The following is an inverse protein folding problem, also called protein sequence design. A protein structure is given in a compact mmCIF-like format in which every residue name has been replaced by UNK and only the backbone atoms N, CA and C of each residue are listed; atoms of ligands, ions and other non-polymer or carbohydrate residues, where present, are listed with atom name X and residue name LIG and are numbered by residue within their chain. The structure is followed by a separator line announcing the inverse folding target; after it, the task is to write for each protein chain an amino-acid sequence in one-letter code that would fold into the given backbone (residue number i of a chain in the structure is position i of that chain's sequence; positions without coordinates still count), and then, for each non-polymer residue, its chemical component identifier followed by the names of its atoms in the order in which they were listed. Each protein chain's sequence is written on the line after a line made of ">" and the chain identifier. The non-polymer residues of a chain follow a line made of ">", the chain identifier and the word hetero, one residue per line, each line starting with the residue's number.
data_IF_224619170614
#
_entry.id   IF_224619170614
#
_cell.length_a   1.000
_cell.length_b   1.000
_cell.length_c   1.000
_cell.angle_alpha   90.00
_cell.angle_beta   90.00
_cell.angle_gamma   90.00
#
_symmetry.space_group_name_H-M   'P 1'
#
loop_
_entity.id
_entity.type
_entity.pdbx_description
1 polymer ?
#
# COMPACT_ATOMS: atom_id res chain seq x y z
N UNK A 1 -17.00 0.01 0.08
CA UNK A 1 -16.78 1.31 0.45
C UNK A 1 -17.70 2.05 1.56
N UNK A 2 -18.26 1.00 2.24
CA UNK A 2 -19.44 1.64 2.88
C UNK A 2 -18.68 2.78 3.56
N UNK A 3 -17.79 2.19 4.19
CA UNK A 3 -17.16 3.55 5.15
C UNK A 3 -16.28 4.47 4.20
N UNK A 4 -16.21 4.48 3.19
CA UNK A 4 -15.67 5.25 2.14
C UNK A 4 -14.82 4.78 1.30
N UNK A 5 -13.32 5.30 0.75
CA UNK A 5 -12.36 4.92 0.11
C UNK A 5 -11.15 4.72 0.35
N UNK A 6 -10.86 5.58 1.14
CA UNK A 6 -9.41 6.05 1.43
C UNK A 6 -9.72 4.12 2.35
N UNK A 7 -7.89 4.13 2.58
CA UNK A 7 -7.39 2.61 2.96
C UNK A 7 -7.74 2.61 4.38
N UNK A 8 -7.78 3.64 4.67
CA UNK A 8 -8.01 3.69 6.54
C UNK A 8 -9.36 3.56 6.72
N UNK A 9 -10.48 3.85 6.01
CA UNK A 9 -12.04 3.53 6.04
C UNK A 9 -11.89 2.09 5.72
N UNK A 10 -11.15 1.94 3.97
CA UNK A 10 -11.79 0.12 3.74
C UNK A 10 -11.01 -0.47 5.11
N UNK A 11 -9.73 -0.53 6.00
CA UNK A 11 -9.72 -0.75 6.84
C UNK A 11 -10.43 -1.39 8.25
N UNK A 12 -11.39 -0.33 8.33
CA UNK A 12 -12.43 -0.62 9.44
C UNK A 12 -13.55 -1.01 8.73
N UNK A 13 -13.99 -0.96 7.88
CA UNK A 13 -15.16 -1.59 7.40
C UNK A 13 -14.13 -3.65 7.05
N UNK A 14 -13.42 -3.87 6.95
CA UNK A 14 -12.86 -5.23 7.28
C UNK A 14 -12.76 -5.70 8.95
N UNK A 15 -11.95 -4.83 9.73
CA UNK A 15 -12.38 -4.53 11.08
C UNK A 15 -13.71 -4.90 11.22
N UNK A 16 -14.96 -4.08 11.16
CA UNK A 16 -16.56 -4.55 11.29
C UNK A 16 -17.08 -5.81 11.08
N UNK A 17 -16.85 -5.58 9.87
CA UNK A 17 -16.91 -7.16 9.38
C UNK A 17 -16.28 -8.39 9.63
N UNK A 18 -15.35 -8.30 10.49
CA UNK A 18 -14.34 -9.39 10.29
C UNK A 18 -13.77 -10.51 9.32
N UNK A 19 -14.60 -9.84 8.32
CA UNK A 19 -13.96 -10.71 6.90
C UNK A 19 -12.35 -11.06 6.99
N UNK A 20 -11.83 -12.01 6.23
CA UNK A 20 -10.47 -12.41 5.87
C UNK A 20 -10.11 -13.20 4.81
N UNK A 21 -9.54 -12.55 3.30
CA UNK A 21 -9.45 -13.14 2.40
C UNK A 21 -8.49 -14.62 2.75
N UNK A 22 -7.75 -15.28 3.98
CA UNK A 22 -6.97 -16.18 3.50
C UNK A 22 -6.34 -16.00 4.94
N UNK A 23 -5.65 -17.55 5.24
CA UNK A 23 -4.74 -17.56 6.47
C UNK A 23 -2.86 -17.56 5.76
N UNK A 24 -2.64 -16.58 6.55
CA UNK A 24 -0.82 -16.30 5.74
C UNK A 24 -0.55 -17.60 6.52
N UNK A 25 0.35 -18.57 5.42
CA UNK A 25 1.33 -19.95 6.02
C UNK A 25 2.11 -19.25 7.13
N UNK A 26 2.80 -18.58 7.33
CA UNK A 26 3.72 -18.31 8.06
C UNK A 26 3.08 -18.30 9.44
N UNK A 27 3.17 -16.77 9.87
CA UNK A 27 2.27 -16.32 11.01
C UNK A 27 1.26 -16.92 11.69
N UNK A 28 0.28 -17.44 10.43
CA UNK A 28 -1.31 -18.17 11.11
C UNK A 28 -2.16 -16.97 11.33
N UNK A 29 -1.91 -15.14 11.08
CA UNK A 29 -2.88 -14.76 10.87
C UNK A 29 -3.85 -14.20 9.44
N UNK A 30 -5.33 -13.98 10.21
CA UNK A 30 -5.98 -13.61 9.01
C UNK A 30 -5.66 -12.70 7.93
N UNK A 31 -5.79 -12.68 6.39
CA UNK A 31 -5.11 -11.42 6.03
C UNK A 31 -6.00 -10.68 4.78
N UNK A 32 -5.79 -9.97 4.29
CA UNK A 32 -6.65 -9.28 3.21
C UNK A 32 -6.14 -9.15 2.00
N UNK A 33 -6.33 -9.26 0.75
CA UNK A 33 -5.78 -9.06 -0.65
C UNK A 33 -6.37 -7.77 -1.01
N UNK A 34 -5.82 -6.68 -1.40
CA UNK A 34 -6.56 -5.48 -2.04
C UNK A 34 -5.96 -5.60 -3.55
N UNK A 35 -7.12 -5.13 -4.21
CA UNK A 35 -6.63 -4.90 -5.95
C UNK A 35 -7.35 -4.05 -6.53
N UNK A 36 -6.19 -3.50 -7.47
CA UNK A 36 -6.20 -2.57 -8.76
C UNK A 36 -7.08 -1.16 -8.03
N UNK A 37 -6.64 -0.54 -6.90
CA UNK A 37 -7.72 0.27 -6.40
C UNK A 37 -7.05 1.53 -7.18
N UNK A 38 -7.09 1.69 -8.61
CA UNK A 38 -7.34 2.81 -9.24
C UNK A 38 -8.21 3.88 -8.93
N UNK A 39 -9.33 3.84 -8.90
CA UNK A 39 -9.97 4.99 -8.45
C UNK A 39 -10.11 5.16 -6.94
N UNK A 40 -9.91 4.47 -6.22
CA UNK A 40 -9.79 5.13 -5.04
C UNK A 40 -8.50 5.79 -4.52
N UNK A 41 -7.28 5.45 -4.93
CA UNK A 41 -6.10 6.32 -5.16
C UNK A 41 -6.22 7.65 -5.91
N UNK A 42 -6.92 7.52 -7.20
CA UNK A 42 -6.69 8.63 -8.37
C UNK A 42 -7.84 10.06 -6.83
N UNK A 43 -8.69 9.32 -6.55
CA UNK A 43 -9.60 10.29 -6.21
C UNK A 43 -8.75 10.73 -4.91
N UNK A 44 -8.03 10.50 -4.62
CA UNK A 44 -7.41 11.58 -3.45
C UNK A 44 -6.47 12.38 -4.19
N UNK A 45 -5.56 12.14 -5.30
CA UNK A 45 -5.37 12.71 -6.24
C UNK A 45 -5.38 14.56 -6.57
N UNK A 46 -4.58 15.10 -6.89
CA UNK A 46 -4.42 16.68 -7.30
C UNK A 46 -5.14 16.26 -8.22
N UNK A 47 -4.86 15.87 -9.72
CA UNK A 47 -5.41 15.80 -10.72
C UNK A 47 -7.25 15.52 -10.80
N UNK A 48 -7.99 14.85 -10.15
CA UNK A 48 -9.49 14.31 -9.63
C UNK A 48 -9.68 15.32 -9.04
N UNK A 49 -9.23 15.87 -7.99
CA UNK A 49 -9.79 16.99 -7.41
C UNK A 49 -9.89 18.47 -8.20
N UNK A 50 -9.30 18.53 -9.52
CA UNK A 50 -8.69 19.45 -10.16
C UNK A 50 -10.00 19.45 -11.64
N UNK A 51 -10.53 18.56 -11.37
CA UNK A 51 -11.56 18.00 -11.87
C UNK A 51 -11.33 17.15 -13.86
N UNK A 52 -9.95 16.34 -13.91
CA UNK A 52 -9.39 15.42 -14.85
C UNK A 52 -9.66 14.34 -14.42
N UNK A 53 -10.49 13.52 -15.82
CA UNK A 53 -11.00 12.28 -15.66
C UNK A 53 -9.73 11.14 -15.88
N UNK A 54 -9.50 10.00 -15.81
CA UNK A 54 -9.21 8.80 -16.78
C UNK A 54 -9.12 9.29 -17.85
N UNK A 55 -10.05 9.70 -18.50
CA UNK A 55 -9.88 9.70 -19.98
C UNK A 55 -9.10 10.79 -20.60
N UNK A 56 -8.98 11.79 -19.93
CA UNK A 56 -8.43 13.09 -20.33
C UNK A 56 -6.89 12.33 -20.57
N UNK A 57 -6.39 11.45 -19.73
CA UNK A 57 -4.72 10.68 -20.20
C UNK A 57 -4.82 9.29 -20.76
N UNK A 58 -5.68 9.10 -20.23
CA UNK A 58 -5.68 7.43 -20.92
C UNK A 58 -6.68 7.16 -22.41
N UNK A 59 -7.70 8.15 -22.72
CA UNK A 59 -7.73 8.00 -23.68
C UNK A 59 -8.44 9.78 -24.26
N UNK A 60 -7.24 9.92 -24.58
CA UNK A 60 -6.80 11.39 -24.95
C UNK A 60 -7.42 11.47 -26.44
N UNK A 61 -8.20 12.82 -26.77
CA UNK A 61 -8.41 12.96 -27.98
C UNK A 61 -7.68 13.11 -29.07
N UNK A 62 -8.05 12.30 -30.32
CA UNK A 62 -7.09 12.86 -31.44
C UNK A 62 -7.79 13.25 -32.64
N UNK A 63 -7.10 13.72 -33.88
CA UNK A 63 -7.82 14.69 -35.00
C UNK A 63 -7.61 13.58 -36.05
N UNK A 64 -8.81 13.03 -36.70
CA UNK A 64 -9.29 12.55 -37.76
C UNK A 64 -9.29 13.03 -38.58
N UNK A 65 -8.89 13.98 -39.56
CA UNK A 65 -9.72 15.23 -40.75
C UNK A 65 -10.32 16.49 -39.21
N UNK A 66 -11.79 16.30 -40.35
CA UNK A 66 -12.26 16.99 -39.12
C UNK A 66 -13.00 16.56 -37.95
N UNK A 67 -13.21 15.56 -37.59
CA UNK A 67 -13.43 15.13 -36.81
C UNK A 67 -12.77 14.86 -35.40
N UNK A 68 -12.80 14.82 -34.53
CA UNK A 68 -12.77 14.23 -33.08
C UNK A 68 -12.96 13.50 -32.19
N UNK A 69 -11.95 12.87 -32.14
CA UNK A 69 -12.45 10.89 -31.55
C UNK A 69 -11.88 10.68 -30.08
N UNK A 70 -11.92 9.91 -29.54
CA UNK A 70 -10.99 9.47 -28.28
C UNK A 70 -10.18 7.98 -28.21
N UNK A 71 -9.40 8.32 -28.49
CA UNK A 71 -8.44 7.27 -28.12
C UNK A 71 -8.89 5.95 -27.37
N UNK A 72 -9.12 4.60 -28.31
CA UNK A 72 -9.37 3.83 -27.27
C UNK A 72 -8.43 2.71 -27.48
N UNK A 73 -7.28 3.39 -27.45
CA UNK A 73 -5.97 2.54 -27.63
C UNK A 73 -5.35 2.62 -25.59
N UNK A 74 -6.01 2.08 -24.81
CA UNK A 74 -5.70 1.82 -23.42
C UNK A 74 -4.04 1.41 -23.15
N UNK A 75 -3.82 2.44 -22.89
CA UNK A 75 -2.29 2.13 -22.63
C UNK A 75 -1.34 2.96 -21.20
N UNK A 76 -0.39 2.76 -21.05
CA UNK A 76 0.78 4.44 -20.12
C UNK A 76 0.20 5.66 -20.53
N UNK A 77 -0.04 6.22 -20.74
CA UNK A 77 0.00 7.88 -21.05
C UNK A 77 1.39 8.19 -21.40
N UNK A 78 2.51 7.71 -20.82
CA UNK A 78 3.80 8.34 -21.13
C UNK A 78 4.38 7.93 -23.16
N UNK A 79 2.96 6.51 -23.51
CA UNK A 79 3.70 7.05 -24.94
C UNK A 79 3.20 7.98 -25.51
N UNK A 80 2.44 8.68 -25.08
CA UNK A 80 1.59 10.35 -26.15
C UNK A 80 1.53 11.28 -24.93
N UNK A 81 2.88 11.46 -24.39
CA UNK A 81 2.52 12.96 -23.25
C UNK A 81 1.93 13.91 -24.12
N UNK A 82 2.44 14.16 -25.42
CA UNK A 82 1.80 15.23 -26.04
C UNK A 82 0.45 14.92 -25.69
N UNK A 83 -0.49 14.11 -26.18
CA UNK A 83 -1.79 14.44 -26.09
C UNK A 83 -2.38 13.99 -24.80
N UNK A 84 -1.91 13.55 -24.02
CA UNK A 84 -1.77 13.13 -23.08
C UNK A 84 -1.67 14.17 -21.49
N UNK A 85 -0.85 15.14 -21.69
CA UNK A 85 -0.21 15.79 -21.09
C UNK A 85 -0.21 17.15 -21.03
N UNK A 86 0.95 17.30 -22.89
CA UNK A 86 0.62 18.74 -22.70
C UNK A 86 -0.20 19.73 -23.30
N UNK A 87 -1.68 18.95 -23.61
CA UNK A 87 -3.47 19.59 -23.06
C UNK A 87 -2.79 20.93 -22.00
N UNK A 88 -2.80 20.41 -20.97
CA UNK A 88 -2.83 21.07 -19.36
C UNK A 88 -0.91 21.42 -19.51
N UNK A 89 -0.16 21.06 -19.66
CA UNK A 89 1.30 21.29 -18.90
C UNK A 89 2.28 21.94 -19.94
N UNK A 90 2.66 22.85 -19.66
CA UNK A 90 3.34 23.66 -21.11
C UNK A 90 4.82 23.57 -20.64
N UNK A 91 5.47 22.12 -20.76
CA UNK A 91 6.59 21.87 -19.77
C UNK A 91 7.14 20.77 -21.51
N UNK A 92 8.66 20.54 -21.33
CA UNK A 92 8.78 19.84 -22.54
C UNK A 92 8.53 18.19 -22.34
N UNK A 93 8.57 17.60 -23.17
CA UNK A 93 7.83 15.76 -22.82
C UNK A 93 8.86 15.17 -21.85
N UNK A 94 10.51 15.57 -22.07
CA UNK A 94 11.22 14.71 -21.41
C UNK A 94 11.24 15.26 -19.71
N UNK A 95 10.91 16.65 -19.98
CA UNK A 95 10.99 17.13 -18.44
C UNK A 95 9.38 16.36 -17.80
N UNK A 96 8.37 15.97 -18.15
CA UNK A 96 6.96 15.08 -18.35
C UNK A 96 7.36 13.48 -17.80
N UNK A 97 8.25 13.46 -18.82
CA UNK A 97 8.92 12.05 -18.40
C UNK A 97 9.49 12.12 -17.00
N UNK A 98 10.32 12.78 -16.99
CA UNK A 98 11.36 13.13 -15.84
C UNK A 98 10.52 13.26 -14.20
N UNK A 99 9.95 13.89 -14.07
CA UNK A 99 8.76 13.94 -13.09
C UNK A 99 7.79 12.71 -12.91
N UNK A 100 7.09 12.10 -14.14
CA UNK A 100 6.69 10.82 -13.47
C UNK A 100 7.30 9.98 -12.99
N UNK A 101 8.84 9.59 -13.75
CA UNK A 101 9.70 8.78 -13.35
C UNK A 101 9.82 9.19 -11.84
N UNK A 102 10.40 10.07 -11.60
CA UNK A 102 10.92 10.59 -10.04
C UNK A 102 9.64 10.08 -9.32
N UNK A 103 8.48 10.26 -9.80
CA UNK A 103 7.20 9.72 -8.72
C UNK A 103 7.25 8.18 -8.46
N UNK A 104 7.15 7.47 -9.33
CA UNK A 104 7.37 6.08 -9.75
C UNK A 104 8.38 5.34 -9.13
N UNK A 105 10.10 6.17 -8.98
CA UNK A 105 11.36 5.55 -8.52
C UNK A 105 11.31 5.66 -7.24
N UNK A 106 10.42 6.57 -6.31
CA UNK A 106 10.23 6.85 -5.27
C UNK A 106 9.12 5.89 -4.49
N UNK A 107 8.10 5.50 -5.20
CA UNK A 107 6.83 4.84 -4.76
C UNK A 107 7.68 3.30 -4.88
N UNK A 108 8.28 3.08 -5.80
CA UNK A 108 9.05 1.57 -5.92
C UNK A 108 10.28 1.50 -4.76
N UNK A 109 10.35 2.82 -4.37
CA UNK A 109 11.55 2.71 -3.74
C UNK A 109 11.29 2.29 -1.88
N UNK A 110 10.17 3.01 -1.38
CA UNK A 110 8.96 3.20 -0.61
C UNK A 110 8.52 1.37 -0.52
N UNK A 111 7.94 1.13 -1.60
CA UNK A 111 7.21 -0.36 -1.83
C UNK A 111 8.53 -1.07 -1.08
N UNK A 112 9.66 -1.32 -1.16
CA UNK A 112 10.92 -1.96 -1.16
C UNK A 112 11.20 -1.99 0.35
N UNK A 113 11.06 -0.89 0.80
CA UNK A 113 11.47 -0.68 2.38
C UNK A 113 10.17 -0.84 3.05
N UNK A 114 9.05 -0.95 2.48
CA UNK A 114 7.86 -1.90 3.58
C UNK A 114 7.69 -3.04 3.38
N UNK A 115 8.40 -3.67 1.99
CA UNK A 115 8.47 -5.75 1.96
C UNK A 115 9.49 -5.91 3.07
N UNK A 116 10.70 -5.05 2.95
CA UNK A 116 11.55 -5.71 4.22
C UNK A 116 11.12 -5.77 5.70
N UNK A 117 10.16 -4.59 5.96
CA UNK A 117 9.45 -3.98 7.05
C UNK A 117 8.55 -5.00 7.57
N UNK A 118 8.16 -5.87 6.26
CA UNK A 118 6.93 -6.75 6.94
C UNK A 118 7.39 -8.08 6.65
N UNK A 119 8.59 -8.54 6.19
CA UNK A 119 9.61 -9.56 6.50
C UNK A 119 10.39 -9.60 7.63
N UNK A 120 10.49 -8.61 8.26
CA UNK A 120 11.01 -8.35 9.53
C UNK A 120 9.71 -8.76 10.28
N UNK A 121 8.67 -8.09 10.19
CA UNK A 121 8.01 -8.33 11.23
C UNK A 121 7.19 -9.65 11.64
N UNK A 122 7.27 -10.28 10.05
CA UNK A 122 6.60 -11.23 9.98
C UNK A 122 8.03 -12.96 10.59
N UNK A 123 8.85 -12.60 10.27
CA UNK A 123 10.16 -13.30 10.77
C UNK A 123 10.17 -12.96 12.45
N UNK A 124 9.91 -12.14 12.86
CA UNK A 124 10.01 -11.97 14.38
C UNK A 124 8.78 -12.33 15.09
N UNK A 125 7.18 -12.96 14.33
CA UNK A 125 6.14 -13.21 15.24
C UNK A 125 6.27 -14.62 15.09
N UNK A 126 7.22 -15.14 14.00
CA UNK A 126 7.01 -16.71 13.59
C UNK A 126 8.10 -17.01 15.02
N UNK A 127 9.20 -16.48 15.21
CA UNK A 127 10.30 -16.79 16.09
C UNK A 127 9.75 -16.73 17.59
N UNK A 128 8.88 -15.48 17.65
CA UNK A 128 7.78 -15.97 18.92
C UNK A 128 7.00 -17.13 18.94
N UNK A 129 5.99 -17.46 18.51
CA UNK A 129 5.68 -18.36 18.34
C UNK A 129 6.31 -19.53 18.55
N UNK A 130 7.60 -19.70 17.82
CA UNK A 130 8.65 -20.89 17.98
C UNK A 130 9.12 -20.93 19.39
N UNK A 131 9.00 -19.69 20.35
CA UNK A 131 9.94 -19.67 21.61
C UNK A 131 8.72 -20.03 22.67
N UNK A 132 7.57 -20.33 21.99
CA UNK A 132 6.24 -20.34 23.10
C UNK A 132 5.31 -19.90 23.51
N UNK A 133 5.41 -18.43 22.69
CA UNK A 133 5.06 -17.40 23.13
C UNK A 133 3.23 -17.91 23.16
N UNK A 134 2.05 -17.15 24.19
CA UNK A 134 1.18 -17.68 23.63
C UNK A 134 0.15 -16.58 22.74
N UNK A 135 -0.12 -16.75 22.16
CA UNK A 135 -1.42 -16.21 21.05
C UNK A 135 -1.61 -14.86 21.37
N UNK A 136 -2.15 -15.05 22.57
CA UNK A 136 -3.10 -13.81 23.32
C UNK A 136 -1.59 -12.62 23.26
N UNK A 137 -0.98 -12.73 23.94
CA UNK A 137 0.83 -12.01 23.95
C UNK A 137 0.92 -11.50 22.48
N UNK A 138 0.87 -12.63 21.07
CA UNK A 138 1.10 -11.77 20.07
C UNK A 138 -0.03 -11.38 19.33
N UNK A 139 -0.92 -11.41 19.76
CA UNK A 139 -2.53 -10.54 19.48
C UNK A 139 -2.35 -8.45 19.09
N UNK A 140 -1.74 -8.05 19.87
CA UNK A 140 -0.73 -6.63 18.77
C UNK A 140 0.34 -6.57 17.81
N UNK A 141 1.12 -7.93 17.57
CA UNK A 141 1.71 -7.83 16.78
C UNK A 141 1.49 -8.34 15.25
N UNK A 142 0.31 -9.31 15.66
CA UNK A 142 -0.42 -10.05 14.13
C UNK A 142 -1.60 -8.55 13.79
N UNK A 143 -2.02 -7.86 14.58
CA UNK A 143 -2.97 -7.02 14.06
C UNK A 143 -1.97 -5.74 13.44
N UNK A 144 -1.19 -5.17 13.50
CA UNK A 144 0.17 -4.35 13.30
C UNK A 144 0.37 -4.95 11.58
N UNK A 145 0.92 -6.47 11.86
CA UNK A 145 1.48 -7.10 10.52
C UNK A 145 -0.21 -6.98 9.54
N UNK A 146 -0.99 -7.32 9.69
CA UNK A 146 -2.32 -7.20 9.09
C UNK A 146 -2.30 -5.85 8.40
N UNK A 147 -2.42 -4.81 9.50
CA UNK A 147 -3.13 -3.33 8.91
C UNK A 147 -1.33 -3.02 8.32
N UNK A 148 -0.14 -3.38 8.24
CA UNK A 148 1.17 -3.17 7.70
C UNK A 148 0.97 -3.89 6.47
N UNK A 149 0.43 -4.75 6.07
CA UNK A 149 0.44 -5.70 4.53
C UNK A 149 -0.87 -4.99 4.33
N UNK A 150 -1.94 -4.68 4.33
CA UNK A 150 -3.15 -3.86 3.76
C UNK A 150 -2.32 -2.72 2.94
N UNK A 151 -2.22 -2.03 4.03
CA UNK A 151 -1.65 -0.68 3.29
C UNK A 151 -0.25 -0.87 1.74
N UNK A 152 0.20 -1.67 2.53
CA UNK A 152 1.65 -2.05 1.13
C UNK A 152 0.77 -2.46 0.10
N UNK A 153 -0.08 -3.55 0.07
CA UNK A 153 -1.22 -4.33 -0.85
C UNK A 153 -2.24 -3.65 -1.90
N UNK A 154 -2.43 -2.59 -1.13
CA UNK A 154 -3.38 -0.90 -1.74
C UNK A 154 -2.62 -0.16 -2.51
N UNK A 155 -1.10 -0.05 -1.85
CA UNK A 155 -0.18 1.14 -3.27
C UNK A 155 0.66 0.06 -4.38
N UNK A 156 0.86 -1.26 -3.44
CA UNK A 156 1.86 -2.79 -4.46
C UNK A 156 0.56 -2.87 -5.96
N UNK A 157 -1.15 -3.20 -5.49
CA UNK A 157 -2.03 -3.35 -6.48
C UNK A 157 -2.15 -1.89 -7.47
N UNK A 158 -2.21 -1.05 -7.35
CA UNK A 158 -2.05 -0.34 -8.16
C UNK A 158 -1.27 0.50 -9.00
N UNK A 159 -1.96 0.05 -10.26
CA UNK A 159 -0.91 0.02 -11.44
C UNK A 159 0.00 1.57 -11.75
N UNK A 160 -0.41 3.02 -11.22
CA UNK A 160 0.13 3.82 -11.88
C UNK A 160 1.87 3.60 -11.15
N UNK A 161 1.70 2.87 -10.12
CA UNK A 161 3.26 3.31 -9.29
C UNK A 161 2.76 4.64 -8.49
N UNK A 162 1.92 5.13 -8.19
CA UNK A 162 1.60 6.23 -7.21
C UNK A 162 1.67 7.63 -7.99
N UNK A 163 1.62 7.41 -9.14
CA UNK A 163 1.48 8.83 -9.87
C UNK A 163 -0.29 9.22 -9.82
N UNK A 164 -1.02 8.24 -9.52
CA UNK A 164 -2.24 8.93 -9.20
C UNK A 164 -2.27 9.58 -8.28
N UNK A 165 -1.80 9.52 -7.35
CA UNK A 165 -2.05 10.12 -5.49
C UNK A 165 -0.27 10.23 -4.96
N UNK A 166 0.58 10.78 -5.47
CA UNK A 166 1.75 10.78 -4.99
C UNK A 166 2.12 10.74 -3.20
N UNK A 167 1.22 11.56 -3.26
CA UNK A 167 1.67 11.94 -1.55
C UNK A 167 0.71 10.92 -0.82
N UNK A 168 -0.33 10.49 -1.59
CA UNK A 168 -1.15 9.75 -0.54
C UNK A 168 -0.34 8.44 -0.53
N UNK A 169 0.39 8.13 -1.69
CA UNK A 169 1.08 7.07 -1.69
C UNK A 169 2.19 6.55 -0.76
N UNK A 170 3.12 7.98 -0.71
CA UNK A 170 4.19 7.94 0.37
C UNK A 170 3.52 7.48 1.52
N UNK A 171 2.39 8.51 1.97
CA UNK A 171 1.99 8.45 3.29
C UNK A 171 1.68 7.28 3.96
N UNK A 172 0.44 6.22 2.77
CA UNK A 172 0.27 5.32 3.28
C UNK A 172 1.95 4.01 3.13
N UNK A 173 2.45 3.89 2.90
CA UNK A 173 4.15 3.18 2.29
C UNK A 173 4.90 3.57 3.74
N UNK A 174 4.45 4.79 4.05
CA UNK A 174 5.43 5.33 5.58
C UNK A 174 4.39 4.65 6.78
N UNK A 175 3.23 4.60 6.57
CA UNK A 175 1.99 4.02 7.62
C UNK A 175 2.81 2.46 7.53
N UNK A 176 2.58 1.96 7.04
CA UNK A 176 3.42 0.71 6.52
C UNK A 176 4.49 -0.03 6.98
N UNK A 177 5.30 0.82 6.43
CA UNK A 177 6.50 0.67 7.14
C UNK A 177 6.88 0.52 8.70
N UNK A 178 5.95 1.52 9.03
CA UNK A 178 6.09 2.22 10.51
C UNK A 178 5.43 0.86 11.09
N UNK A 179 4.10 0.44 10.84
CA UNK A 179 3.17 -0.83 11.51
C UNK A 179 4.09 -1.98 11.63
N UNK A 180 4.98 -1.99 10.08
CA UNK A 180 5.29 -3.51 10.38
C UNK A 180 6.45 -3.10 11.41
N UNK A 181 7.23 -2.14 11.78
CA UNK A 181 8.83 -2.02 12.88
C UNK A 181 7.61 -1.78 14.26
N UNK A 182 6.37 -1.56 13.84
CA UNK A 182 5.86 -1.69 15.59
C UNK A 182 5.47 -2.95 15.33
N UNK A 183 5.20 -3.67 15.04
CA UNK A 183 4.47 -5.45 14.92
C UNK A 183 6.12 -6.05 15.24
N UNK A 184 6.94 -5.53 14.57
CA UNK A 184 8.18 -6.67 15.12
C UNK A 184 8.38 -6.10 16.64
N UNK A 185 8.55 -4.84 17.00
CA UNK A 185 8.77 -4.52 18.30
C UNK A 185 8.10 -5.66 18.98
N UNK A 186 6.51 -5.01 18.82
CA UNK A 186 6.02 -6.19 19.99
C UNK A 186 5.86 -7.60 20.23
N UNK A 187 6.40 -7.71 18.90
CA UNK A 187 6.76 -9.79 19.24
C UNK A 187 7.79 -9.92 19.69
N UNK A 188 9.16 -9.16 19.15
CA UNK A 188 10.39 -9.26 20.49
C UNK A 188 10.37 -8.88 22.19
N UNK A 189 9.30 -7.61 22.28
CA UNK A 189 9.05 -7.22 23.52
C UNK A 189 8.27 -8.86 24.09
N UNK A 190 7.40 -9.55 23.43
CA UNK A 190 6.66 -10.45 23.79
C UNK A 190 7.60 -11.74 24.03
N UNK A 191 8.35 -11.77 23.05
CA UNK A 191 9.41 -12.87 23.52
C UNK A 191 10.16 -12.68 24.65
N UNK A 192 10.83 -11.71 24.59
CA UNK A 192 11.24 -11.35 26.05
C UNK A 192 10.55 -11.52 27.68
N UNK A 193 9.73 -10.89 27.17
CA UNK A 193 9.17 -10.88 28.67
C UNK A 193 8.24 -12.43 29.13
N UNK A 194 7.79 -13.08 28.34
CA UNK A 194 8.01 -14.73 27.72
C UNK A 194 9.43 -15.51 28.75
N UNK A 195 10.43 -14.76 28.53
CA UNK A 195 11.79 -15.30 28.66
C UNK A 195 11.88 -15.14 30.36
N UNK A 196 11.52 -13.70 30.73
CA UNK A 196 12.01 -13.36 31.77
C UNK A 196 11.12 -13.94 32.94
N UNK A 197 9.52 -14.08 32.94
CA UNK A 197 8.79 -14.96 33.46
C UNK A 197 9.10 -16.31 33.79
N UNK A 198 9.68 -16.96 32.34
CA UNK A 198 9.99 -18.25 32.58
C UNK A 198 11.26 -18.68 33.70
N UNK A 199 12.09 -17.72 33.64
CA UNK A 199 13.38 -17.22 34.40
C UNK A 199 13.17 -17.68 35.83
N UNK A 200 12.28 -16.66 36.21
CA UNK A 200 12.08 -15.88 37.25
C UNK A 200 11.28 -17.10 37.88
N UNK A 201 10.08 -17.69 37.50
CA UNK A 201 9.37 -19.19 37.77
C UNK A 201 10.82 -20.27 37.96
N UNK A 202 11.30 -20.29 37.38
CA UNK A 202 12.57 -21.31 37.45
C UNK A 202 13.43 -21.28 39.28
N UNK A 203 13.96 -19.72 39.02
CA UNK A 203 14.28 -19.22 40.21
C UNK A 203 13.34 -19.51 41.87
N UNK A 204 12.27 -19.47 41.35
CA UNK A 204 11.44 -19.34 42.68
C UNK A 204 11.15 -20.95 43.27
N UNK A 205 11.81 -22.00 42.20
CA UNK A 205 11.71 -23.22 42.95
C UNK A 205 12.92 -23.99 43.43
#
# INVERSE_FOLDING_TARGET
>A
WDNGTSIDQIEQYYVDTGFRDWKHAETGGGMIKVQHPEFELFTTGLHYRSGVACADCHMPYMREGSVKVSDHWLRSPLVNLEAACQTCHKFPEEELRSRVAVIQDKTAELLRQSEEAILGAIDAIVAAQQAGVPEEQLAEAMDLHWKAQMRWDFISSENSTGFHSPQEAARVLADSIDLARQAELSAVRAMSGAQTASLELAAAK
#
